data_IF_712544118356
#
_entry.id   IF_712544118356
#
_cell.length_a   1.000
_cell.length_b   1.000
_cell.length_c   1.000
_cell.angle_alpha   90.00
_cell.angle_beta   90.00
_cell.angle_gamma   90.00
#
_symmetry.space_group_name_H-M   'P 1'
#
loop_
_entity.id
_entity.type
_entity.pdbx_description
1 polymer ?
#
# COMPACT_ATOMS: atom_id res chain seq x y z
N UNK A 1 27.39 6.54 -45.64
CA UNK A 1 27.31 7.00 -44.26
C UNK A 1 25.96 7.04 -43.81
N UNK A 2 25.34 5.51 -43.87
CA UNK A 2 23.89 5.40 -43.34
C UNK A 2 23.92 4.17 -42.63
N UNK A 3 24.84 3.31 -42.72
CA UNK A 3 25.00 1.57 -42.22
C UNK A 3 25.54 1.71 -40.42
N UNK A 4 26.45 2.84 -40.09
CA UNK A 4 26.27 2.86 -39.24
C UNK A 4 25.53 3.68 -37.64
N UNK A 5 24.37 4.26 -38.27
CA UNK A 5 23.77 4.72 -37.20
C UNK A 5 22.19 3.68 -37.03
N UNK A 6 21.76 2.45 -37.88
CA UNK A 6 21.57 1.57 -37.34
C UNK A 6 22.14 0.31 -36.18
N UNK A 7 22.91 -0.07 -36.76
CA UNK A 7 24.01 -0.63 -35.64
C UNK A 7 23.79 -0.28 -34.42
N UNK A 8 24.19 1.29 -34.09
CA UNK A 8 24.00 1.92 -32.82
C UNK A 8 22.56 2.17 -31.63
N UNK A 9 21.69 1.96 -32.62
CA UNK A 9 20.24 1.96 -32.06
C UNK A 9 19.66 0.53 -32.14
N UNK A 10 20.48 -0.37 -32.62
CA UNK A 10 20.18 -2.19 -32.22
C UNK A 10 21.01 -2.42 -31.04
N UNK A 11 21.60 -2.06 -30.66
CA UNK A 11 23.19 -2.31 -29.65
C UNK A 11 22.14 -1.37 -28.19
N UNK A 12 21.77 0.11 -28.54
CA UNK A 12 20.96 0.75 -27.41
C UNK A 12 19.89 -0.70 -27.00
N UNK A 13 19.14 -0.81 -27.99
CA UNK A 13 17.43 -1.48 -28.12
C UNK A 13 17.92 -2.95 -27.38
N UNK A 14 18.40 -3.68 -27.26
CA UNK A 14 19.58 -4.90 -27.36
C UNK A 14 19.54 -4.79 -25.42
N UNK A 15 20.52 -4.02 -25.04
CA UNK A 15 20.69 -3.76 -23.65
C UNK A 15 20.03 -2.92 -22.54
N UNK A 16 18.78 -2.11 -23.43
CA UNK A 16 18.35 -1.64 -22.39
C UNK A 16 16.91 -3.18 -22.21
N UNK A 17 16.96 -3.70 -23.00
CA UNK A 17 15.67 -4.97 -22.61
C UNK A 17 16.37 -6.30 -22.34
N UNK A 18 17.69 -6.41 -22.26
CA UNK A 18 18.49 -7.38 -21.66
C UNK A 18 18.46 -7.48 -19.92
N UNK A 19 18.38 -5.50 -19.64
CA UNK A 19 18.47 -5.06 -18.26
C UNK A 19 16.92 -5.11 -17.76
N UNK A 20 16.04 -5.04 -18.46
CA UNK A 20 14.61 -5.49 -18.08
C UNK A 20 14.34 -6.70 -18.08
N UNK A 21 14.87 -7.54 -18.44
CA UNK A 21 14.51 -9.18 -18.56
C UNK A 21 15.25 -9.05 -16.85
N UNK A 22 16.72 -8.93 -16.43
CA UNK A 22 17.37 -8.95 -15.59
C UNK A 22 16.67 -8.50 -14.15
N UNK A 23 16.07 -7.63 -14.49
CA UNK A 23 15.26 -6.71 -13.79
C UNK A 23 14.11 -7.04 -12.74
N UNK A 24 13.46 -7.98 -13.83
CA UNK A 24 12.25 -8.39 -14.04
C UNK A 24 12.54 -10.10 -13.09
N UNK A 25 13.90 -10.60 -13.22
CA UNK A 25 14.49 -11.77 -12.85
C UNK A 25 14.67 -11.94 -11.65
N UNK A 26 15.50 -10.68 -11.58
CA UNK A 26 15.81 -10.13 -9.56
C UNK A 26 14.15 -10.11 -9.05
N UNK A 27 13.63 -9.45 -9.46
CA UNK A 27 12.00 -8.96 -8.89
C UNK A 27 11.67 -10.16 -7.97
N UNK A 28 11.48 -11.44 -9.44
CA UNK A 28 10.46 -12.50 -8.98
C UNK A 28 11.39 -13.73 -8.25
N UNK A 29 13.03 -13.59 -8.25
CA UNK A 29 14.25 -14.13 -7.22
C UNK A 29 13.87 -13.45 -6.01
N UNK A 30 13.22 -12.04 -5.70
CA UNK A 30 13.25 -11.60 -4.56
C UNK A 30 11.77 -12.50 -3.79
N UNK A 31 10.49 -11.76 -4.80
CA UNK A 31 9.63 -12.62 -4.24
C UNK A 31 9.18 -14.02 -3.45
N UNK A 32 9.96 -15.41 -4.70
CA UNK A 32 10.30 -16.24 -4.22
C UNK A 32 11.07 -16.57 -2.80
N UNK A 33 11.89 -15.52 -2.28
CA UNK A 33 13.02 -16.05 -1.24
C UNK A 33 12.10 -15.24 -0.49
N UNK A 34 11.04 -14.36 -0.40
CA UNK A 34 10.15 -13.77 0.58
C UNK A 34 9.15 -15.06 0.89
N UNK A 35 8.61 -15.78 -0.49
CA UNK A 35 7.98 -17.36 0.34
C UNK A 35 8.67 -18.18 0.76
N UNK A 36 9.67 -17.95 0.55
CA UNK A 36 10.54 -19.57 1.50
C UNK A 36 11.01 -18.73 3.02
N UNK A 37 10.91 -17.21 3.10
CA UNK A 37 11.58 -16.82 4.23
C UNK A 37 12.45 -16.21 4.26
N UNK A 38 13.42 -15.99 3.40
CA UNK A 38 14.71 -15.96 2.91
C UNK A 38 14.27 -14.50 2.93
N UNK A 39 14.25 -13.60 4.04
CA UNK A 39 14.10 -12.22 3.63
C UNK A 39 15.17 -11.13 3.63
N UNK A 40 16.92 -12.04 3.80
CA UNK A 40 17.78 -11.52 3.46
C UNK A 40 18.51 -11.49 2.09
N UNK A 41 18.07 -12.86 1.82
CA UNK A 41 18.33 -13.26 0.15
C UNK A 41 17.35 -12.10 -0.96
N UNK A 42 15.82 -11.72 0.06
CA UNK A 42 15.18 -11.05 -0.95
C UNK A 42 15.38 -9.94 -0.99
N UNK A 43 15.85 -8.77 -0.13
CA UNK A 43 16.22 -8.00 0.13
C UNK A 43 17.46 -7.41 -0.84
N UNK A 44 18.50 -8.71 -1.20
CA UNK A 44 19.69 -8.24 -1.97
C UNK A 44 19.16 -8.51 -3.45
N UNK A 45 18.01 -9.22 -3.23
CA UNK A 45 17.59 -9.88 -4.95
C UNK A 45 17.20 -8.18 -5.56
N UNK A 46 15.98 -7.52 -4.60
CA UNK A 46 15.51 -6.29 -5.10
C UNK A 46 16.77 -5.24 -4.95
N UNK A 47 17.58 -5.76 -4.20
CA UNK A 47 18.31 -4.02 -4.71
C UNK A 47 19.29 -4.85 -6.20
N UNK A 48 19.62 -6.02 -6.20
CA UNK A 48 20.05 -5.98 -7.81
C UNK A 48 19.06 -5.46 -8.19
N UNK A 49 17.56 -5.96 -8.50
CA UNK A 49 16.61 -5.63 -9.95
C UNK A 49 16.88 -4.02 -9.58
N UNK A 50 16.67 -3.65 -8.71
CA UNK A 50 16.52 -1.94 -8.44
C UNK A 50 17.95 -1.34 -8.97
N UNK A 51 19.14 -2.09 -9.13
CA UNK A 51 20.46 -1.56 -9.89
C UNK A 51 20.21 -1.58 -11.17
N UNK A 52 19.48 -2.25 -11.81
CA UNK A 52 19.56 -2.57 -13.47
C UNK A 52 18.76 -1.54 -13.95
N UNK A 53 18.02 -1.00 -12.71
CA UNK A 53 17.22 1.11 -13.12
C UNK A 53 18.16 1.59 -14.16
N UNK A 54 18.02 1.94 -15.04
CA UNK A 54 18.98 3.25 -15.74
C UNK A 54 17.64 4.21 -16.45
N UNK A 55 17.52 5.48 -15.95
CA UNK A 55 17.13 6.61 -16.24
C UNK A 55 15.68 6.78 -14.95
N UNK A 56 14.54 6.95 -15.61
CA UNK A 56 13.44 7.47 -14.99
C UNK A 56 12.78 5.97 -14.10
N UNK A 57 12.29 6.28 -12.81
CA UNK A 57 11.78 5.22 -12.00
C UNK A 57 10.68 5.17 -12.60
N UNK A 58 10.10 4.12 -12.79
CA UNK A 58 8.37 3.64 -13.53
C UNK A 58 8.18 3.22 -12.16
N UNK A 59 6.70 2.31 -12.32
CA UNK A 59 5.80 1.83 -11.60
C UNK A 59 6.70 0.67 -11.28
N UNK A 60 7.53 0.22 -12.29
CA UNK A 60 8.08 -1.74 -11.54
C UNK A 60 8.86 -1.56 -10.32
N UNK A 61 10.07 -0.19 -10.71
CA UNK A 61 10.94 0.20 -9.38
C UNK A 61 10.47 0.44 -8.52
N UNK A 62 8.90 1.68 -8.37
CA UNK A 62 7.98 1.35 -7.20
C UNK A 62 7.64 0.08 -6.74
N UNK A 63 6.76 -0.98 -7.01
CA UNK A 63 6.63 -2.26 -6.43
C UNK A 63 7.56 -2.65 -5.93
N UNK A 64 9.09 -2.80 -6.65
CA UNK A 64 10.04 -3.53 -6.16
C UNK A 64 10.19 -3.20 -4.99
N UNK A 65 10.48 -1.38 -4.58
CA UNK A 65 10.46 -1.16 -3.32
C UNK A 65 9.81 -1.10 -2.30
N UNK A 66 7.93 -1.43 -2.71
CA UNK A 66 7.29 -2.16 -1.71
C UNK A 66 7.62 -3.19 -1.26
N UNK A 67 8.34 -4.11 -2.25
CA UNK A 67 8.31 -5.55 -1.69
C UNK A 67 9.70 -5.41 -0.88
N UNK A 68 10.55 -4.71 -1.34
CA UNK A 68 11.96 -4.66 -0.74
C UNK A 68 12.15 -3.93 0.98
N UNK A 69 10.91 -3.37 1.02
CA UNK A 69 10.58 -2.82 2.52
C UNK A 69 9.95 -3.48 3.24
N UNK A 70 8.67 -4.43 2.59
CA UNK A 70 7.79 -5.71 3.39
C UNK A 70 9.10 -6.75 3.23
N UNK A 71 9.88 -6.84 2.81
CA UNK A 71 10.79 -7.87 3.39
C UNK A 71 11.37 -7.69 3.90
N UNK A 72 12.32 -6.02 4.46
CA UNK A 72 13.00 -5.82 5.19
C UNK A 72 11.93 -5.75 6.70
N UNK A 73 10.98 -5.03 6.67
CA UNK A 73 10.05 -5.47 8.16
C UNK A 73 9.89 -7.04 7.94
N UNK A 74 9.67 -7.96 7.12
CA UNK A 74 9.42 -9.26 8.01
C UNK A 74 11.23 -10.04 8.20
N UNK A 75 12.02 -9.35 7.43
CA UNK A 75 13.33 -9.82 8.77
C UNK A 75 13.52 -9.39 9.65
N UNK A 76 12.75 -8.09 10.41
CA UNK A 76 13.26 -7.92 11.22
C UNK A 76 14.28 -6.39 11.10
N UNK A 77 14.22 -5.81 9.99
CA UNK A 77 15.27 -4.53 9.39
C UNK A 77 14.04 -3.49 9.37
N UNK A 78 13.50 -3.29 10.56
CA UNK A 78 12.33 -1.85 10.35
C UNK A 78 13.13 -0.65 10.26
N UNK A 79 14.19 -0.29 10.35
CA UNK A 79 14.98 1.07 10.19
C UNK A 79 15.25 1.06 8.64
N UNK A 80 15.33 0.14 7.83
CA UNK A 80 16.13 -0.10 6.76
C UNK A 80 14.39 0.01 6.25
N UNK A 81 13.34 -0.51 6.07
CA UNK A 81 11.76 -0.47 5.71
C UNK A 81 11.36 1.09 5.79
N UNK A 82 11.63 1.88 6.73
CA UNK A 82 11.21 3.27 6.91
C UNK A 82 12.12 3.79 5.94
N UNK A 83 13.12 3.71 5.99
CA UNK A 83 14.17 4.30 4.93
C UNK A 83 13.87 3.82 3.49
N UNK A 84 13.25 2.54 3.18
CA UNK A 84 12.98 2.83 1.52
C UNK A 84 11.42 3.50 1.58
N UNK A 85 10.97 3.59 2.39
CA UNK A 85 9.59 3.94 2.37
C UNK A 85 9.41 5.45 2.64
N UNK A 86 10.50 6.25 2.81
CA UNK A 86 10.66 7.51 2.79
C UNK A 86 11.67 7.84 1.41
N UNK A 87 12.54 7.44 0.97
CA UNK A 87 12.99 7.50 -0.39
C UNK A 87 11.89 7.36 -1.28
N UNK A 88 10.81 6.47 -1.09
CA UNK A 88 9.99 6.56 -2.24
C UNK A 88 8.91 7.82 -1.80
N UNK A 89 8.71 8.24 -0.51
CA UNK A 89 8.06 9.69 -0.41
C UNK A 89 8.51 10.85 -0.89
N UNK A 90 10.11 10.91 -0.37
CA UNK A 90 10.87 11.66 -1.36
C UNK A 90 11.43 12.48 -2.72
N UNK A 91 10.68 10.93 -3.53
CA UNK A 91 10.97 10.38 -4.99
C UNK A 91 9.31 11.09 -4.97
N UNK A 92 8.18 10.53 -4.31
CA UNK A 92 7.09 11.03 -4.95
C UNK A 92 6.72 11.74 -3.63
N UNK A 93 6.06 12.71 -3.66
CA UNK A 93 5.76 13.37 -2.00
C UNK A 93 4.08 13.36 -2.42
N UNK A 94 3.69 12.56 -3.75
CA UNK A 94 2.00 12.32 -3.64
C UNK A 94 1.78 10.49 -3.16
N UNK A 95 3.20 10.20 -2.99
CA UNK A 95 2.56 8.80 -2.81
C UNK A 95 2.34 8.22 -1.59
N UNK A 96 0.64 8.65 -1.33
CA UNK A 96 -0.36 8.47 -0.24
C UNK A 96 -0.13 7.17 0.21
N UNK A 97 0.02 5.96 -0.16
CA UNK A 97 0.48 4.55 -0.22
C UNK A 97 1.90 4.03 0.53
N UNK A 98 3.20 4.97 0.45
CA UNK A 98 4.47 5.31 0.99
C UNK A 98 4.14 5.93 2.44
N UNK A 99 3.16 7.03 2.34
CA UNK A 99 3.03 7.39 3.82
C UNK A 99 2.48 6.35 4.70
N UNK A 100 0.96 5.98 4.26
CA UNK A 100 0.50 5.21 4.96
C UNK A 100 1.17 3.89 5.81
N UNK A 101 2.20 3.42 4.77
CA UNK A 101 3.18 1.94 5.44
C UNK A 101 4.44 2.80 6.25
N UNK A 102 4.33 3.88 6.04
CA UNK A 102 5.41 4.63 6.54
C UNK A 102 5.52 4.90 7.96
N UNK A 103 3.94 5.59 8.36
CA UNK A 103 3.20 5.95 9.39
C UNK A 103 3.20 4.48 10.25
N UNK A 104 2.57 3.41 9.13
CA UNK A 104 2.37 2.32 10.21
C UNK A 104 3.52 1.89 11.01
N UNK A 105 4.84 1.54 10.02
CA UNK A 105 6.07 1.38 10.85
C UNK A 105 6.51 2.34 12.13
N UNK A 106 6.13 3.87 11.69
CA UNK A 106 6.41 4.75 12.96
C UNK A 106 5.58 4.05 14.28
N UNK A 107 4.65 3.98 13.76
CA UNK A 107 3.07 3.60 15.02
C UNK A 107 4.18 2.52 15.72
N UNK A 108 4.17 1.47 15.14
CA UNK A 108 5.22 0.11 15.68
C UNK A 108 6.23 0.57 16.39
N UNK A 109 7.25 1.80 15.92
CA UNK A 109 8.74 2.47 16.69
C UNK A 109 8.08 3.30 18.04
N UNK A 110 6.83 3.25 18.22
CA UNK A 110 5.90 4.33 19.33
C UNK A 110 6.16 5.66 18.65
N UNK A 111 6.65 5.93 17.82
CA UNK A 111 6.56 7.53 16.88
C UNK A 111 5.52 7.93 16.73
N UNK A 112 4.86 8.04 17.31
CA UNK A 112 3.32 8.67 17.18
C UNK A 112 3.27 10.14 16.30
N UNK A 113 4.02 10.69 16.32
CA UNK A 113 4.21 12.08 15.64
C UNK A 113 4.11 12.05 14.18
N UNK A 114 5.62 11.61 14.11
CA UNK A 114 5.57 10.80 12.66
C UNK A 114 4.26 10.19 11.99
N UNK A 115 3.89 8.80 12.84
CA UNK A 115 2.62 8.03 12.29
C UNK A 115 1.48 9.27 11.50
N UNK A 116 1.27 9.69 12.76
CA UNK A 116 0.12 11.03 12.66
C UNK A 116 0.12 11.55 11.33
N UNK A 117 1.26 12.28 11.44
CA UNK A 117 1.85 13.28 10.09
C UNK A 117 1.46 12.78 8.30
N UNK A 118 2.30 11.46 8.53
CA UNK A 118 2.54 10.23 7.47
C UNK A 118 0.20 10.11 7.21
N UNK A 119 0.35 9.14 8.12
CA UNK A 119 -1.33 9.09 8.32
C UNK A 119 -2.56 10.61 7.79
N UNK A 120 -2.35 11.50 7.64
CA UNK A 120 -2.60 12.91 7.73
C UNK A 120 -2.52 12.93 6.01
N UNK A 121 -1.31 12.26 5.52
CA UNK A 121 -0.62 12.61 3.68
C UNK A 121 -0.99 11.38 3.08
N UNK A 122 -1.14 10.49 3.89
CA UNK A 122 -1.76 9.40 2.72
C UNK A 122 -3.27 9.42 2.67
N UNK A 123 -4.07 9.92 4.12
CA UNK A 123 -5.51 10.41 3.18
C UNK A 123 -5.79 11.63 2.25
N UNK A 124 -4.85 12.78 2.63
CA UNK A 124 -4.68 13.63 1.63
C UNK A 124 -4.49 13.59 0.16
N UNK A 125 -4.00 12.60 -0.27
CA UNK A 125 -3.35 12.17 -1.54
C UNK A 125 -4.36 10.89 -2.01
N UNK A 126 -4.70 10.10 -1.21
CA UNK A 126 -5.56 9.17 -1.39
C UNK A 126 -7.44 9.28 -0.55
N UNK A 127 -7.95 10.24 -1.03
CA UNK A 127 -8.90 11.10 0.13
C UNK A 127 -10.36 9.71 -0.36
N UNK A 128 -10.26 9.37 -1.48
CA UNK A 128 -11.31 8.43 -1.86
C UNK A 128 -11.44 6.91 -1.52
N UNK A 129 -10.45 5.92 -0.86
CA UNK A 129 -9.95 4.84 -0.31
C UNK A 129 -10.42 4.90 0.89
N UNK A 130 -11.56 4.33 1.42
CA UNK A 130 -12.04 3.53 2.47
C UNK A 130 -10.97 2.29 3.27
N UNK A 131 -10.81 1.70 2.52
CA UNK A 131 -9.64 0.88 2.73
C UNK A 131 -8.84 0.80 3.65
N UNK A 132 -8.12 2.63 3.40
CA UNK A 132 -7.05 3.19 4.08
C UNK A 132 -7.28 3.95 5.30
N UNK A 133 -8.88 4.72 5.39
CA UNK A 133 -9.23 5.28 6.65
C UNK A 133 -9.34 3.96 7.41
N UNK A 134 -9.69 3.05 7.07
CA UNK A 134 -10.41 1.62 7.99
C UNK A 134 -9.19 1.18 8.65
N UNK A 135 -8.02 1.07 7.38
CA UNK A 135 -6.17 0.44 7.86
C UNK A 135 -6.08 1.55 9.33
N UNK A 136 -6.22 2.84 8.74
CA UNK A 136 -5.30 4.37 9.86
C UNK A 136 -5.87 3.44 11.08
N UNK A 137 -7.74 3.60 11.18
CA UNK A 137 -8.23 2.91 12.04
C UNK A 137 -7.89 1.81 13.29
N UNK A 138 -7.75 0.79 12.15
CA UNK A 138 -6.96 -0.42 12.94
C UNK A 138 -5.69 -0.53 13.67
N UNK A 139 -4.69 0.20 12.57
CA UNK A 139 -3.72 0.43 13.10
C UNK A 139 -3.69 1.46 14.59
N UNK A 140 -4.01 2.23 14.60
CA UNK A 140 -4.40 3.11 16.18
C UNK A 140 -4.90 2.52 16.86
N UNK A 141 -5.87 1.87 16.89
CA UNK A 141 -7.07 1.65 17.51
C UNK A 141 -5.94 0.01 18.43
N UNK A 142 -5.32 -0.39 17.35
CA UNK A 142 -4.45 -1.60 18.39
C UNK A 142 -3.34 -0.43 19.07
N UNK A 143 -2.68 0.21 18.91
CA UNK A 143 -1.96 1.01 19.43
C UNK A 143 -2.67 1.94 20.95
N UNK A 144 -3.83 1.57 21.17
CA UNK A 144 -4.86 2.45 21.90
C UNK A 144 -5.23 3.85 21.77
N UNK A 145 -4.88 4.31 20.60
CA UNK A 145 -5.29 5.59 20.09
C UNK A 145 -6.68 5.26 19.41
N UNK A 146 -7.87 5.11 19.88
CA UNK A 146 -9.03 4.39 19.44
C UNK A 146 -9.98 5.81 18.97
N UNK A 147 -9.44 6.81 19.38
CA UNK A 147 -10.53 8.13 19.40
C UNK A 147 -9.90 8.69 18.19
N UNK A 148 -8.67 8.76 18.10
CA UNK A 148 -7.84 9.30 17.01
C UNK A 148 -8.18 8.50 15.35
N UNK A 149 -8.50 7.45 15.91
CA UNK A 149 -8.46 6.39 15.23
C UNK A 149 -9.96 6.70 14.00
N UNK A 150 -10.77 6.44 15.13
CA UNK A 150 -12.63 6.70 14.85
C UNK A 150 -12.71 8.43 14.02
N UNK A 151 -11.56 9.36 14.52
CA UNK A 151 -11.79 10.58 13.31
C UNK A 151 -11.41 10.04 12.11
N UNK A 152 -10.40 9.30 11.58
CA UNK A 152 -10.34 9.03 10.33
C UNK A 152 -11.53 8.36 9.62
N UNK A 153 -12.20 7.17 10.88
CA UNK A 153 -13.58 6.40 10.07
C UNK A 153 -14.62 7.27 9.44
N UNK A 154 -14.68 8.87 10.85
CA UNK A 154 -15.45 9.67 10.63
C UNK A 154 -15.33 10.52 9.00
N UNK A 155 -14.53 11.17 8.67
CA UNK A 155 -13.97 11.22 7.65
C UNK A 155 -13.92 10.69 6.51
N UNK A 156 -14.19 9.23 6.22
CA UNK A 156 -14.71 8.33 5.17
C UNK A 156 -15.79 8.69 4.75
N UNK A 157 -16.96 8.82 5.55
CA UNK A 157 -18.10 9.51 4.80
C UNK A 157 -18.24 10.49 4.36
N UNK A 158 -16.79 11.30 3.92
CA UNK A 158 -16.94 12.45 3.05
C UNK A 158 -16.80 11.76 1.54
N UNK A 159 -16.53 10.85 1.65
CA UNK A 159 -16.15 10.10 0.08
C UNK A 159 -17.60 9.65 -0.54
N UNK A 160 -17.89 10.66 -1.75
CA UNK A 160 -19.15 10.52 -2.37
C UNK A 160 -19.27 9.41 -2.95
N UNK A 161 -20.73 8.99 -3.47
CA UNK A 161 -21.07 7.78 -4.07
C UNK A 161 -21.96 7.02 -3.29
N UNK A 162 -22.68 5.64 -4.52
CA UNK A 162 -23.89 5.21 -3.79
C UNK A 162 -23.53 3.65 -4.71
N UNK A 163 -22.47 3.15 -4.63
CA UNK A 163 -22.47 1.64 -5.65
C UNK A 163 -22.88 0.75 -4.18
N UNK A 164 -22.27 -0.44 -4.87
CA UNK A 164 -22.34 -1.91 -3.81
C UNK A 164 -21.52 -1.33 -2.85
N UNK A 165 -19.87 -1.24 -3.03
CA UNK A 165 -18.66 -0.93 -2.54
C UNK A 165 -18.59 0.19 -1.88
N UNK A 166 -19.47 1.28 -1.83
CA UNK A 166 -19.48 2.45 -0.78
C UNK A 166 -20.14 1.97 0.19
N UNK A 167 -21.40 1.86 -0.14
CA UNK A 167 -22.53 1.27 0.89
C UNK A 167 -21.86 -0.10 1.36
N UNK A 168 -21.19 -0.67 0.64
CA UNK A 168 -20.42 -1.57 1.77
C UNK A 168 -19.35 -1.64 2.49
N UNK A 169 -18.57 -0.41 2.26
CA UNK A 169 -17.39 0.08 3.08
C UNK A 169 -17.69 1.38 4.39
N UNK A 170 -18.98 2.00 3.83
CA UNK A 170 -19.63 2.33 4.91
C UNK A 170 -20.71 1.67 5.94
N UNK A 171 -21.21 0.42 5.82
CA UNK A 171 -21.71 -0.20 7.05
C UNK A 171 -20.72 -0.66 7.62
N UNK A 172 -19.56 -1.13 7.38
CA UNK A 172 -17.74 -1.56 8.10
C UNK A 172 -17.90 -0.51 8.72
N UNK A 173 -17.74 0.50 8.28
CA UNK A 173 -17.45 1.93 9.12
C UNK A 173 -18.31 2.02 10.44
N UNK A 174 -19.53 2.54 10.20
CA UNK A 174 -20.50 2.14 10.96
C UNK A 174 -21.04 0.99 12.13
N UNK A 175 -20.53 -0.35 11.80
CA UNK A 175 -20.07 -1.54 12.37
C UNK A 175 -18.81 -0.93 13.58
N UNK A 176 -17.88 -0.75 12.66
CA UNK A 176 -16.25 -0.26 13.56
C UNK A 176 -16.83 0.84 14.69
N UNK A 177 -17.91 1.65 14.40
CA UNK A 177 -18.40 2.71 15.49
C UNK A 177 -19.64 2.47 16.16
N UNK A 178 -19.73 1.07 16.08
CA UNK A 178 -20.69 0.76 17.47
C UNK A 178 -21.58 0.54 16.95
N UNK A 179 -22.28 1.45 15.49
CA UNK A 179 -23.23 2.04 15.17
C UNK A 179 -24.25 1.11 14.47
N UNK A 180 -25.05 -0.17 15.24
CA UNK A 180 -25.19 -0.96 14.43
C UNK A 180 -26.51 -1.22 13.20
N UNK A 181 -27.18 -0.52 14.05
CA UNK A 181 -28.48 -0.21 13.04
C UNK A 181 -28.09 0.55 11.41
N UNK A 182 -26.90 1.51 11.49
CA UNK A 182 -26.50 2.34 10.31
C UNK A 182 -26.15 1.48 9.77
N UNK A 183 -25.28 0.16 10.37
CA UNK A 183 -24.54 -0.49 9.53
C UNK A 183 -25.29 -1.60 8.42
N UNK A 184 -26.15 -2.30 9.18
CA UNK A 184 -27.53 -2.96 8.61
C UNK A 184 -27.90 -2.79 7.20
N UNK A 185 -28.32 -1.03 7.46
CA UNK A 185 -28.68 -0.47 6.26
C UNK A 185 -28.35 -0.35 5.22
N UNK A 186 -26.82 0.37 5.56
CA UNK A 186 -26.29 0.40 4.32
C UNK A 186 -25.61 -1.06 3.37
N UNK A 187 -25.27 -2.14 4.46
CA UNK A 187 -24.82 -3.63 4.15
C UNK A 187 -26.28 -3.83 3.73
N UNK A 188 -27.35 -3.94 3.98
CA UNK A 188 -28.64 -4.62 3.49
C UNK A 188 -29.36 -3.98 1.82
N UNK A 189 -28.42 -2.19 2.04
CA UNK A 189 -28.38 -1.61 0.38
C UNK A 189 -27.57 -2.19 -0.35
N UNK A 190 -25.62 -2.82 -0.10
CA UNK A 190 -25.26 -3.32 -0.61
C UNK A 190 -25.44 -4.37 -1.00
N UNK A 191 -25.70 -5.40 -0.25
CA UNK A 191 -26.31 -6.83 -0.40
C UNK A 191 -27.73 -6.71 -2.16
N UNK A 192 -28.84 -5.46 -1.96
CA UNK A 192 -29.59 -5.10 -3.00
C UNK A 192 -28.87 -4.83 -4.11
N UNK A 193 -27.68 -4.59 -4.41
CA UNK A 193 -26.91 -4.33 -5.87
C UNK A 193 -25.76 -5.79 -5.46
N UNK A 194 -26.08 -6.41 -5.50
CA UNK A 194 -25.14 -8.32 -5.65
C UNK A 194 -24.11 -8.25 -4.55
N UNK A 195 -23.51 -7.29 -3.70
CA UNK A 195 -22.40 -7.37 -2.77
C UNK A 195 -22.30 -8.31 -2.21
N UNK A 196 -21.26 -9.20 -2.79
CA UNK A 196 -21.01 -10.73 -1.58
C UNK A 196 -20.23 -9.86 -0.61
N UNK A 197 -19.69 -9.60 -0.15
CA UNK A 197 -18.66 -8.86 0.48
C UNK A 197 -19.54 -8.29 1.76
N UNK A 198 -20.46 -7.97 1.18
CA UNK A 198 -21.73 -7.07 2.56
C UNK A 198 -22.34 -8.36 3.39
N UNK A 199 -22.75 -9.22 2.62
CA UNK A 199 -23.62 -10.37 3.36
C UNK A 199 -22.63 -10.99 4.43
N UNK A 200 -21.22 -10.98 4.04
CA UNK A 200 -20.24 -11.21 5.25
C UNK A 200 -20.00 -10.39 6.47
N UNK A 201 -20.35 -9.07 5.83
CA UNK A 201 -19.95 -7.89 7.28
C UNK A 201 -21.32 -7.96 7.87
N UNK A 202 -22.63 -8.13 7.43
CA UNK A 202 -23.96 -8.38 7.69
C UNK A 202 -24.02 -9.93 8.76
N UNK A 203 -23.36 -10.40 8.76
CA UNK A 203 -23.18 -11.66 9.67
C UNK A 203 -22.17 -11.27 11.05
N UNK A 204 -21.27 -10.97 10.61
CA UNK A 204 -20.56 -10.11 11.94
C UNK A 204 -21.45 -9.14 12.47
N UNK A 205 -22.80 -8.16 12.10
CA UNK A 205 -23.31 -7.13 12.49
C UNK A 205 -23.94 -8.13 13.58
N UNK A 206 -24.66 -9.08 12.88
CA UNK A 206 -25.84 -9.89 14.16
C UNK A 206 -25.15 -10.60 14.76
N UNK A 207 -24.09 -11.28 14.81
CA UNK A 207 -22.91 -12.11 16.31
C UNK A 207 -22.68 -11.34 17.17
#
# INVERSE_FOLDING_TARGET
>A
MVAGAVLFAALFTGCTNERLEDELDFRKIGINSMQSGDYEGAVAAFNSALSQCVGKITDTELDICYYKAAAQYAGGDIEGALATYQAMIDYDEENGNAYYLHGCLSLKQQDTDTAKKDFANAVKYNPDDYELYVGIYENLAGNNMTEEGEEYLNKAFDIKGNSAENLTWRGRIYYLLGQYDNAVKELEGAVKKDSAKANLYLAQVYE
#
